data_IF_467259613929
#
_entry.id   IF_467259613929
#
_cell.length_a   1.000
_cell.length_b   1.000
_cell.length_c   1.000
_cell.angle_alpha   90.00
_cell.angle_beta   90.00
_cell.angle_gamma   90.00
#
_symmetry.space_group_name_H-M   'P 1'
#
loop_
_entity.id
_entity.type
_entity.pdbx_description
1 polymer ?
#
# COMPACT_ATOMS: atom_id res chain seq x y z
N UNK A 1 24.87 -51.18 2.74
CA UNK A 1 23.34 -50.94 2.75
C UNK A 1 23.25 -49.49 2.80
N UNK A 2 22.15 -48.76 1.65
CA UNK A 2 21.49 -47.65 0.99
C UNK A 2 20.27 -47.15 1.83
N UNK A 3 20.24 -46.48 2.86
CA UNK A 3 19.42 -46.19 4.03
C UNK A 3 18.91 -44.69 4.15
N UNK A 4 18.04 -44.61 2.48
CA UNK A 4 17.21 -43.17 2.23
C UNK A 4 16.69 -42.88 3.44
N UNK A 5 16.73 -41.62 4.02
CA UNK A 5 15.74 -40.88 5.05
C UNK A 5 14.80 -39.90 4.70
N UNK A 6 13.75 -39.95 4.39
CA UNK A 6 12.75 -39.35 3.83
C UNK A 6 11.97 -37.93 4.56
N UNK A 7 12.59 -37.11 3.94
CA UNK A 7 11.95 -35.95 4.84
C UNK A 7 10.39 -35.92 5.24
N UNK A 8 9.94 -34.81 6.50
CA UNK A 8 8.99 -34.52 6.76
C UNK A 8 8.95 -32.78 7.17
N UNK A 9 8.09 -32.31 6.34
CA UNK A 9 8.38 -30.55 6.59
C UNK A 9 6.96 -30.46 7.22
N UNK A 10 7.54 -29.93 8.15
CA UNK A 10 6.50 -29.43 9.23
C UNK A 10 6.10 -27.86 9.52
N UNK A 11 4.88 -28.49 8.15
CA UNK A 11 3.99 -27.10 8.52
C UNK A 11 3.79 -26.23 9.70
N UNK A 12 4.33 -24.65 9.73
CA UNK A 12 3.88 -24.42 11.24
C UNK A 12 2.80 -23.04 10.57
N UNK A 13 1.50 -23.93 11.43
CA UNK A 13 0.15 -22.51 11.49
C UNK A 13 0.69 -20.90 12.06
N UNK A 14 0.55 -20.41 11.01
CA UNK A 14 0.67 -18.97 11.78
C UNK A 14 -0.46 -18.79 12.54
N UNK A 15 -0.42 -18.35 13.80
CA UNK A 15 -1.29 -18.12 14.69
C UNK A 15 -1.45 -16.51 14.56
N UNK A 16 -2.50 -16.49 14.14
CA UNK A 16 -2.79 -15.11 13.88
C UNK A 16 -3.90 -14.70 14.69
N UNK A 17 -3.35 -13.86 15.83
CA UNK A 17 -3.48 -12.95 16.84
C UNK A 17 -2.75 -11.88 16.47
N UNK A 18 -3.38 -10.77 15.78
CA UNK A 18 -3.17 -9.48 15.67
C UNK A 18 -3.98 -8.66 16.15
N UNK A 19 -3.46 -7.78 17.13
CA UNK A 19 -4.10 -7.20 18.51
C UNK A 19 -5.05 -6.05 17.33
N UNK A 20 -6.12 -6.00 17.56
CA UNK A 20 -7.26 -5.38 17.34
C UNK A 20 -7.17 -4.02 17.01
N UNK A 21 -5.97 -3.54 15.70
CA UNK A 21 -5.72 -1.97 15.37
C UNK A 21 -6.29 -2.15 13.77
N UNK A 22 -6.47 -2.97 13.19
CA UNK A 22 -6.26 -3.73 12.19
C UNK A 22 -7.78 -3.37 11.19
N UNK A 23 -8.82 -3.03 11.70
CA UNK A 23 -10.07 -3.25 11.66
C UNK A 23 -10.34 -2.59 10.55
N UNK A 24 -9.81 -1.16 10.47
CA UNK A 24 -10.41 0.41 9.76
C UNK A 24 -9.41 0.20 8.32
N UNK A 25 -8.58 -0.31 8.49
CA UNK A 25 -7.44 0.52 7.21
C UNK A 25 -8.56 -0.44 5.59
N UNK A 26 -8.72 0.65 4.97
CA UNK A 26 -9.21 -0.02 3.44
C UNK A 26 -8.63 -0.48 2.63
N UNK A 27 -9.36 -1.71 1.82
CA UNK A 27 -8.87 -2.44 1.32
C UNK A 27 -9.26 -2.48 -0.46
N UNK A 28 -8.59 -2.84 -1.24
CA UNK A 28 -9.11 -3.34 -2.50
C UNK A 28 -9.76 -4.58 -2.93
N UNK A 29 -10.51 -4.69 -3.80
CA UNK A 29 -11.13 -6.00 -4.27
C UNK A 29 -10.25 -7.14 -4.12
N UNK A 30 -9.12 -7.05 -4.46
CA UNK A 30 -8.25 -8.68 -4.10
C UNK A 30 -7.49 -8.24 -2.43
N UNK A 31 -8.17 -7.73 -1.48
CA UNK A 31 -8.14 -7.62 0.08
C UNK A 31 -6.68 -7.19 0.27
N UNK A 32 -6.03 -6.09 -0.94
CA UNK A 32 -4.48 -5.69 -0.32
C UNK A 32 -4.98 -4.45 0.08
N UNK A 33 -4.16 -3.69 1.24
CA UNK A 33 -4.27 -2.40 1.88
C UNK A 33 -4.25 -1.26 1.30
N UNK A 34 -5.24 -0.79 1.15
CA UNK A 34 -4.91 0.99 0.16
C UNK A 34 -3.76 1.84 1.43
N UNK A 35 -2.90 1.44 1.81
CA UNK A 35 -2.21 1.96 2.88
C UNK A 35 -0.62 2.02 1.97
N UNK A 36 -0.59 3.25 1.85
CA UNK A 36 1.47 3.75 1.10
C UNK A 36 2.15 3.32 2.30
N UNK A 37 3.31 2.90 1.92
CA UNK A 37 4.63 2.99 3.29
C UNK A 37 5.30 4.23 3.31
N UNK A 38 6.18 4.49 4.69
CA UNK A 38 6.69 5.91 4.53
C UNK A 38 7.80 6.33 3.65
N UNK A 39 8.47 5.19 2.91
CA UNK A 39 9.03 5.71 1.88
C UNK A 39 8.50 5.89 0.43
N UNK A 40 7.38 5.55 0.18
CA UNK A 40 6.92 5.88 -1.04
C UNK A 40 5.74 6.76 -0.72
N UNK A 41 5.28 7.45 0.96
CA UNK A 41 4.90 8.51 0.83
C UNK A 41 6.02 9.99 0.73
N UNK A 42 7.11 9.74 1.05
CA UNK A 42 8.15 10.58 1.03
C UNK A 42 8.76 10.75 -0.61
N UNK A 43 8.39 9.58 -1.46
CA UNK A 43 8.21 9.79 -3.05
C UNK A 43 7.15 9.94 -3.38
N UNK A 44 5.94 10.27 -2.71
CA UNK A 44 4.66 10.98 -3.20
C UNK A 44 5.22 12.85 -3.20
N UNK A 45 5.46 12.61 -1.87
CA UNK A 45 5.51 14.40 -1.76
C UNK A 45 6.91 14.89 -2.12
N UNK A 46 8.32 13.99 -3.00
CA UNK A 46 9.29 14.45 -3.59
C UNK A 46 8.38 15.02 -5.20
N UNK A 47 7.93 14.05 -5.64
CA UNK A 47 7.27 14.25 -7.16
C UNK A 47 6.98 15.93 -6.65
N UNK A 48 5.74 15.52 -5.85
CA UNK A 48 4.63 16.62 -6.09
C UNK A 48 5.74 17.59 -6.11
N UNK A 49 6.52 18.30 -4.67
CA UNK A 49 7.34 19.19 -4.68
C UNK A 49 7.85 19.64 -5.99
N UNK A 50 8.31 18.77 -7.04
CA UNK A 50 9.16 18.85 -7.89
C UNK A 50 8.01 19.26 -9.40
N UNK A 51 6.96 18.76 -9.41
CA UNK A 51 5.93 19.33 -9.99
C UNK A 51 5.50 21.13 -9.73
N UNK A 52 5.75 21.56 -8.15
CA UNK A 52 4.95 22.36 -8.05
C UNK A 52 3.80 22.20 -7.46
N UNK A 53 3.24 20.84 -7.16
CA UNK A 53 2.00 20.70 -6.65
C UNK A 53 2.11 20.63 -4.86
N UNK A 54 1.47 21.66 -4.24
CA UNK A 54 1.26 22.12 -3.08
C UNK A 54 0.23 21.45 -2.22
N UNK A 55 -1.14 20.78 -3.03
CA UNK A 55 -2.14 20.00 -2.60
C UNK A 55 -2.32 18.90 -3.17
N UNK A 56 -1.36 17.97 -2.81
CA UNK A 56 -0.97 16.42 -3.64
C UNK A 56 -2.70 15.96 -3.67
N UNK A 57 -3.62 15.63 -2.84
CA UNK A 57 -5.46 15.21 -2.22
C UNK A 57 -5.68 15.51 -3.19
N UNK A 58 -5.89 17.12 -3.69
CA UNK A 58 -6.62 17.68 -4.22
C UNK A 58 -6.42 17.48 -6.24
N UNK A 59 -4.92 17.47 -6.31
CA UNK A 59 -4.55 17.23 -7.93
C UNK A 59 -4.62 16.23 -7.93
N UNK A 60 -4.20 14.68 -7.43
CA UNK A 60 -4.59 13.43 -7.58
C UNK A 60 -5.56 13.05 -8.09
N UNK A 61 -6.98 13.79 -7.14
CA UNK A 61 -8.60 13.67 -7.75
C UNK A 61 -8.44 14.43 -9.04
N UNK A 62 -7.81 15.63 -9.28
CA UNK A 62 -7.96 15.59 -11.06
C UNK A 62 -7.18 15.20 -11.50
N UNK A 63 -5.79 14.91 -11.44
CA UNK A 63 -5.05 14.19 -12.61
C UNK A 63 -5.11 12.92 -12.22
N UNK A 64 -5.63 12.13 -12.41
CA UNK A 64 -5.92 10.47 -11.85
C UNK A 64 -5.80 9.76 -13.03
N UNK A 65 -5.54 10.62 -13.94
CA UNK A 65 -4.70 9.74 -15.61
C UNK A 65 -3.29 9.89 -15.79
N UNK A 66 -2.68 10.70 -15.11
CA UNK A 66 -1.39 11.10 -14.55
C UNK A 66 -0.65 9.55 -13.59
N UNK A 67 -1.45 9.87 -12.25
CA UNK A 67 -1.14 9.14 -11.38
C UNK A 67 -0.94 7.85 -11.76
N UNK A 68 -2.21 7.37 -12.72
CA UNK A 68 -2.20 5.66 -13.30
C UNK A 68 -0.78 5.17 -14.04
N UNK A 69 -0.19 6.50 -14.40
CA UNK A 69 1.09 6.46 -14.71
C UNK A 69 1.90 5.43 -13.74
N UNK A 70 1.90 5.78 -12.71
CA UNK A 70 2.83 5.18 -11.34
C UNK A 70 2.52 3.48 -11.01
N UNK A 71 0.57 3.63 -10.95
CA UNK A 71 -0.27 2.70 -10.36
C UNK A 71 -1.66 1.99 -11.55
N UNK A 72 -0.78 1.27 -12.69
CA UNK A 72 -1.65 1.13 -13.89
C UNK A 72 -2.90 0.04 -13.25
N UNK A 73 -2.88 -0.65 -12.44
CA UNK A 73 -4.02 -1.37 -11.63
C UNK A 73 -4.69 -1.20 -10.86
N UNK A 74 -4.47 0.02 -10.40
CA UNK A 74 -5.42 0.96 -9.42
C UNK A 74 -6.52 1.86 -9.84
N UNK A 75 -7.54 1.62 -9.42
CA UNK A 75 -8.80 3.08 -9.55
C UNK A 75 -8.08 4.39 -9.16
N UNK A 76 -9.00 5.17 -9.51
CA UNK A 76 -8.96 6.31 -9.13
C UNK A 76 -9.43 6.90 -7.41
N UNK A 77 -10.44 5.61 -7.17
CA UNK A 77 -10.49 5.87 -5.95
C UNK A 77 -9.59 5.35 -4.99
N UNK A 78 -8.94 3.98 -5.13
CA UNK A 78 -8.05 3.45 -4.68
C UNK A 78 -6.67 4.42 -4.56
N UNK A 79 -6.21 5.31 -5.86
CA UNK A 79 -5.51 5.99 -5.59
C UNK A 79 -5.36 7.18 -4.82
N UNK A 80 -6.22 7.86 -4.85
CA UNK A 80 -6.51 8.77 -3.91
C UNK A 80 -6.66 8.52 -2.72
N UNK A 81 -7.14 7.32 -1.91
CA UNK A 81 -7.15 6.74 -1.10
C UNK A 81 -5.86 6.20 -0.31
N UNK A 82 -4.71 5.86 -1.08
CA UNK A 82 -3.57 5.57 -0.91
C UNK A 82 -2.73 6.73 -0.86
N UNK A 83 -2.93 8.04 -1.55
CA UNK A 83 -2.20 9.29 -1.30
C UNK A 83 -2.96 10.15 0.02
N UNK A 84 -4.25 9.76 0.22
CA UNK A 84 -4.96 10.14 1.28
C UNK A 84 -4.70 9.61 2.81
N UNK A 85 -3.52 8.11 2.58
CA UNK A 85 -2.81 7.61 3.58
C UNK A 85 -1.84 8.30 4.06
N UNK A 86 -0.87 8.89 3.34
CA UNK A 86 0.45 9.30 3.35
C UNK A 86 -0.04 10.57 4.72
N UNK A 87 -1.18 11.15 4.74
CA UNK A 87 -1.51 12.12 5.52
C UNK A 87 -2.08 12.02 6.99
N UNK A 88 -3.02 11.20 6.74
CA UNK A 88 -3.90 10.32 8.09
C UNK A 88 -2.42 9.78 8.83
N UNK A 89 -1.72 9.10 8.23
CA UNK A 89 -0.63 8.70 8.76
C UNK A 89 0.70 9.60 9.44
N UNK A 90 0.62 11.13 8.91
CA UNK A 90 1.81 12.07 9.45
C UNK A 90 2.95 11.74 8.72
N UNK A 91 3.02 11.16 7.59
CA UNK A 91 4.31 10.78 6.35
C UNK A 91 5.06 11.81 5.70
N UNK A 92 4.18 12.89 5.67
CA UNK A 92 4.16 13.90 4.72
C UNK A 92 3.07 15.50 5.04
#
# INVERSE_FOLDING_TARGET
MVTLFKGATKERTRDSSVPQKQQDIPRDKEGRPLLLSPAHCKQVKHYASSYGVSDVTSWVERNCSFAKMFLPTATCEEINTLVASCYRNKFI
#
